data_IF_162472502508
#
_entry.id   IF_162472502508
#
_cell.length_a   1.000
_cell.length_b   1.000
_cell.length_c   1.000
_cell.angle_alpha   90.00
_cell.angle_beta   90.00
_cell.angle_gamma   90.00
#
_symmetry.space_group_name_H-M   'P 1'
#
loop_
_entity.id
_entity.type
_entity.pdbx_description
1 polymer ?
#
# COMPACT_ATOMS: atom_id res chain seq x y z
N UNK A 1 -0.29 11.33 -8.31
CA UNK A 1 1.37 10.69 -8.59
C UNK A 1 1.82 10.98 -7.65
N UNK A 2 2.38 9.86 -6.46
CA UNK A 2 3.19 9.74 -5.47
C UNK A 2 4.89 10.13 -5.32
N UNK A 3 5.49 11.23 -5.13
CA UNK A 3 6.44 11.25 -4.93
C UNK A 3 8.08 10.18 -4.76
N UNK A 4 8.76 10.23 -5.26
CA UNK A 4 9.82 9.07 -4.64
C UNK A 4 9.87 9.57 -3.22
N UNK A 5 9.53 8.20 -2.07
CA UNK A 5 9.97 8.12 -0.93
C UNK A 5 11.72 7.63 -0.58
N UNK A 6 11.20 7.64 0.83
CA UNK A 6 13.06 6.60 0.88
C UNK A 6 12.82 5.63 1.25
N UNK A 7 13.13 4.17 1.20
CA UNK A 7 13.28 2.90 1.09
C UNK A 7 13.38 2.50 2.30
N UNK A 8 12.56 2.42 3.12
CA UNK A 8 12.85 1.71 4.36
C UNK A 8 13.29 0.79 4.23
N UNK A 9 12.23 -0.28 3.95
CA UNK A 9 12.54 -1.74 4.02
C UNK A 9 11.74 -2.78 2.92
N UNK A 10 12.13 -3.65 1.99
CA UNK A 10 11.80 -4.78 1.10
C UNK A 10 11.73 -6.22 1.78
N UNK A 11 11.13 -6.54 2.09
CA UNK A 11 10.74 -7.94 2.13
C UNK A 11 9.36 -8.63 1.46
N UNK A 12 9.42 -10.10 1.49
CA UNK A 12 8.85 -10.83 0.62
C UNK A 12 7.39 -11.30 2.11
N UNK A 13 6.64 -11.05 2.30
CA UNK A 13 5.22 -11.27 3.45
C UNK A 13 4.21 -11.91 2.66
N UNK A 14 3.60 -12.99 3.53
CA UNK A 14 2.85 -13.88 3.57
C UNK A 14 1.72 -13.47 4.30
N UNK A 15 1.48 -12.63 5.03
CA UNK A 15 0.23 -11.86 5.63
C UNK A 15 0.51 -10.62 5.67
N UNK A 16 -0.84 -9.60 5.24
CA UNK A 16 -0.54 -8.37 4.61
C UNK A 16 -1.75 -8.06 6.06
N UNK A 17 -2.26 -8.61 6.26
CA UNK A 17 -2.67 -8.06 8.18
C UNK A 17 -1.54 -7.71 9.39
N UNK A 18 -0.93 -8.82 9.35
CA UNK A 18 0.37 -8.62 10.38
C UNK A 18 1.40 -7.20 9.38
N UNK A 19 1.54 -6.98 8.74
CA UNK A 19 2.22 -5.69 8.08
C UNK A 19 1.40 -4.54 8.23
N UNK A 20 -0.29 -4.72 8.38
CA UNK A 20 -0.73 -3.74 9.03
C UNK A 20 -0.79 -3.19 10.13
N UNK A 21 -0.53 -4.21 11.20
CA UNK A 21 -0.47 -3.77 12.82
C UNK A 21 1.00 -3.65 12.77
N UNK A 22 1.72 -3.96 12.07
CA UNK A 22 3.29 -3.35 12.19
C UNK A 22 3.25 -1.93 12.50
N UNK A 23 2.64 -1.46 11.15
CA UNK A 23 2.92 -0.12 10.43
C UNK A 23 1.89 0.38 11.96
N UNK A 24 0.90 0.06 11.94
CA UNK A 24 0.23 0.81 13.12
C UNK A 24 0.76 1.02 14.61
N UNK A 25 1.67 -0.13 14.77
CA UNK A 25 2.30 0.06 16.31
C UNK A 25 3.35 0.88 16.00
N UNK A 26 4.11 1.20 15.04
CA UNK A 26 5.35 2.12 14.49
C UNK A 26 4.91 3.24 14.17
N UNK A 27 3.88 3.49 13.97
CA UNK A 27 2.52 5.01 14.13
C UNK A 27 3.66 5.44 12.49
N UNK A 28 3.93 5.09 11.31
CA UNK A 28 4.63 5.07 10.74
C UNK A 28 3.82 5.69 9.14
N UNK A 29 4.71 7.07 9.02
CA UNK A 29 4.31 7.83 7.92
C UNK A 29 4.82 7.35 6.62
N UNK A 30 4.25 7.30 5.49
CA UNK A 30 4.77 6.83 4.11
C UNK A 30 3.63 6.04 3.37
N UNK A 31 4.25 5.30 2.67
CA UNK A 31 3.41 4.05 1.57
C UNK A 31 4.10 3.05 1.49
N UNK A 32 3.67 1.75 1.49
CA UNK A 32 3.99 0.52 0.87
C UNK A 32 3.29 0.08 -0.29
N UNK A 33 4.66 -0.35 -1.44
CA UNK A 33 4.32 -0.75 -2.80
C UNK A 33 4.19 -2.30 -2.55
N UNK A 34 2.87 -3.25 -3.09
CA UNK A 34 3.29 -4.73 -3.00
C UNK A 34 2.85 -5.02 -4.10
N UNK A 35 3.56 -5.80 -4.34
CA UNK A 35 3.92 -6.67 -5.69
C UNK A 35 3.75 -8.56 -5.72
N UNK A 36 2.63 -8.56 -6.21
CA UNK A 36 2.73 -10.41 -6.37
C UNK A 36 3.83 -11.00 -6.61
N UNK A 37 4.75 -12.05 -6.39
CA UNK A 37 5.61 -12.84 -6.87
C UNK A 37 5.42 -13.04 -8.14
N UNK A 38 4.12 -13.47 -8.45
CA UNK A 38 3.64 -14.29 -9.62
C UNK A 38 3.05 -13.12 -10.61
N UNK A 39 3.67 -12.08 -10.32
CA UNK A 39 2.93 -11.01 -11.58
C UNK A 39 4.29 -10.68 -12.28
N UNK A 40 5.68 -11.57 -12.07
CA UNK A 40 6.31 -11.08 -13.15
C UNK A 40 6.01 -12.19 -14.25
N UNK A 41 5.03 -12.92 -14.35
CA UNK A 41 4.52 -13.87 -15.38
C UNK A 41 3.78 -13.34 -16.23
N UNK A 42 2.57 -12.00 -15.51
CA UNK A 42 1.76 -11.56 -16.37
C UNK A 42 1.95 -10.16 -16.46
N UNK A 43 2.27 -9.74 -17.74
CA UNK A 43 2.23 -8.40 -18.45
C UNK A 43 1.55 -7.33 -17.82
N UNK A 44 0.71 -7.63 -16.47
CA UNK A 44 -0.63 -7.09 -15.68
C UNK A 44 0.82 -6.15 -14.48
N UNK A 45 -0.09 -4.69 -14.56
CA UNK A 45 0.18 -4.26 -13.32
C UNK A 45 -0.48 -4.52 -12.22
N UNK A 46 -0.55 -5.96 -11.45
CA UNK A 46 -1.39 -6.49 -10.61
C UNK A 46 -0.09 -5.73 -9.31
N UNK A 47 0.03 -4.90 -9.15
CA UNK A 47 0.64 -4.13 -7.99
C UNK A 47 -0.21 -3.11 -7.27
N UNK A 48 0.00 -3.28 -5.81
CA UNK A 48 -0.76 -2.46 -4.87
C UNK A 48 -0.04 -1.09 -4.33
N UNK A 49 -0.72 0.02 -3.60
CA UNK A 49 0.08 0.97 -3.53
C UNK A 49 -0.84 1.10 -2.34
N UNK A 50 -0.61 1.14 -0.92
CA UNK A 50 -0.84 1.40 0.01
C UNK A 50 -0.42 3.10 1.01
N UNK A 51 -1.28 4.03 1.49
CA UNK A 51 -0.31 4.82 2.30
C UNK A 51 -0.57 4.73 3.25
N UNK A 52 -0.14 5.58 4.24
CA UNK A 52 -0.16 5.46 5.66
C UNK A 52 0.39 6.32 6.60
N UNK A 53 -0.27 7.27 7.24
CA UNK A 53 -0.40 8.05 7.84
C UNK A 53 -0.68 7.69 9.60
N UNK A 54 0.19 8.25 10.42
CA UNK A 54 0.30 7.81 11.50
C UNK A 54 0.42 6.57 12.12
N UNK A 55 0.71 5.40 11.05
CA UNK A 55 0.56 3.75 10.87
C UNK A 55 -1.04 3.59 9.92
N UNK A 56 -1.76 4.49 10.63
CA UNK A 56 -3.50 4.37 9.91
C UNK A 56 -3.48 3.87 8.53
N UNK A 57 -4.03 3.00 7.66
CA UNK A 57 -3.77 3.04 5.82
C UNK A 57 -5.25 4.24 5.52
N UNK A 58 -4.31 4.97 4.66
CA UNK A 58 -5.44 6.39 4.60
C UNK A 58 -5.62 6.07 3.15
N UNK A 59 -5.06 5.58 2.33
CA UNK A 59 -5.32 5.10 0.68
C UNK A 59 -4.71 3.78 0.38
N UNK A 60 -5.46 3.09 -0.58
CA UNK A 60 -5.65 1.73 -1.38
C UNK A 60 -5.70 1.81 -2.56
N UNK A 61 -4.74 1.24 -3.04
CA UNK A 61 -5.40 1.16 -5.02
C UNK A 61 -4.19 0.10 -5.18
N UNK A 62 -5.28 -0.43 -6.00
CA UNK A 62 -4.95 -1.88 -6.47
C UNK A 62 -4.78 -2.11 -7.92
N UNK A 63 -3.69 -1.82 -9.07
CA UNK A 63 -4.16 -1.59 -10.03
C UNK A 63 -4.09 -2.55 -10.47
N UNK A 64 -4.69 -3.66 -10.71
CA UNK A 64 -4.71 -4.89 -10.99
C UNK A 64 -6.50 -4.79 -11.35
N UNK A 65 -6.90 -4.80 -10.41
CA UNK A 65 -8.00 -4.47 -10.11
C UNK A 65 -8.59 -3.43 -10.40
N UNK A 66 -8.04 -2.47 -10.94
CA UNK A 66 -8.20 -0.86 -11.03
C UNK A 66 -9.34 -0.69 -9.93
N UNK A 67 -9.01 -0.77 -8.02
CA UNK A 67 -10.09 -0.56 -7.54
C UNK A 67 -9.06 0.41 -6.31
N UNK A 68 -9.29 1.38 -5.65
CA UNK A 68 -9.36 1.96 -4.34
C UNK A 68 -10.10 1.84 -3.27
N UNK A 69 -9.58 1.59 -2.09
CA UNK A 69 -10.15 1.72 -0.56
C UNK A 69 -10.44 0.03 -0.53
N UNK A 70 -11.34 -0.19 0.17
CA UNK A 70 -11.40 -1.43 1.30
C UNK A 70 -11.08 -2.21 0.40
N UNK A 71 -12.04 -2.26 -1.42
CA UNK A 71 -11.77 -3.37 -2.14
C UNK A 71 -10.46 -3.44 -2.72
N UNK A 72 -9.59 -2.83 -2.69
CA UNK A 72 -8.14 -2.81 -2.92
C UNK A 72 -7.62 -3.80 -2.35
N UNK A 73 -7.86 -3.29 -0.43
CA UNK A 73 -6.94 -4.21 0.67
C UNK A 73 -7.35 -6.17 0.33
N UNK A 74 -8.71 -6.19 -0.19
CA UNK A 74 -9.31 -7.39 -0.33
C UNK A 74 -8.90 -8.13 -1.72
N UNK A 75 -8.63 -6.98 -2.83
CA UNK A 75 -7.94 -7.52 -4.05
C UNK A 75 -6.46 -8.15 -3.93
N UNK A 76 -5.55 -7.85 -2.93
CA UNK A 76 -4.15 -8.19 -2.80
C UNK A 76 -4.43 -9.87 -2.86
N UNK A 77 -5.36 -10.00 -1.39
CA UNK A 77 -5.11 -11.75 -1.39
C UNK A 77 -4.58 -11.99 -0.66
N UNK A 78 -4.82 -13.43 -0.55
CA UNK A 78 -3.13 -13.89 0.48
C UNK A 78 -2.32 -14.36 -0.70
N UNK A 79 -0.95 -14.67 -0.19
CA UNK A 79 0.09 -15.29 -0.74
C UNK A 79 0.97 -14.89 -0.86
N UNK A 80 2.66 -15.18 -0.74
CA UNK A 80 3.51 -14.24 -1.11
C UNK A 80 3.48 -13.29 -2.08
N UNK A 81 3.56 -12.26 -1.62
CA UNK A 81 4.28 -10.64 -2.18
C UNK A 81 5.37 -10.10 -1.48
N UNK A 82 5.88 -9.44 -2.52
CA UNK A 82 7.00 -8.57 -1.75
C UNK A 82 6.18 -6.60 -1.47
N UNK A 83 6.65 -6.67 -0.34
CA UNK A 83 6.39 -5.71 0.23
C UNK A 83 7.88 -4.81 0.30
N UNK A 84 7.48 -3.33 -0.78
CA UNK A 84 8.45 -2.33 -0.12
C UNK A 84 7.97 -1.27 0.59
N UNK A 85 8.35 -0.74 1.29
CA UNK A 85 7.96 0.52 2.40
C UNK A 85 8.75 1.69 2.32
N UNK A 86 7.83 2.52 2.17
CA UNK A 86 8.96 3.87 1.58
C UNK A 86 8.74 4.71 2.56
N UNK A 87 9.48 6.14 3.59
CA UNK A 87 9.13 6.77 4.19
C UNK A 87 8.73 8.08 3.21
N UNK A 88 7.46 8.46 3.88
CA UNK A 88 7.62 10.28 2.87
C UNK A 88 6.19 10.92 3.88
N UNK A 89 6.66 11.97 3.80
CA UNK A 89 5.91 13.05 4.89
C UNK A 89 4.58 12.80 4.34
N UNK A 90 3.53 12.98 5.29
CA UNK A 90 2.36 12.60 5.13
C UNK A 90 2.03 14.27 4.47
N UNK A 91 2.07 15.68 4.03
CA UNK A 91 2.04 16.42 3.60
C UNK A 91 2.54 16.09 2.25
N UNK A 92 3.46 15.15 1.88
CA UNK A 92 3.49 15.06 0.18
C UNK A 92 2.60 14.32 0.06
N UNK A 93 2.01 13.29 0.85
CA UNK A 93 0.75 12.01 0.50
C UNK A 93 -0.01 12.77 0.22
N UNK A 94 -0.31 14.22 0.79
CA UNK A 94 -2.09 14.77 0.72
C UNK A 94 -2.58 15.07 -0.93
N UNK A 95 -1.43 15.35 -1.76
CA UNK A 95 -2.25 15.37 -3.38
C UNK A 95 -2.48 14.02 -4.15
N UNK A 96 -1.79 13.15 -3.63
CA UNK A 96 -2.59 11.73 -3.55
C UNK A 96 -3.84 11.13 -2.87
N UNK A 97 -4.06 12.04 -1.61
CA UNK A 97 -4.91 11.32 -0.57
C UNK A 97 -6.45 12.65 -1.21
N UNK A 98 -6.44 13.45 -1.78
CA UNK A 98 -7.25 14.37 -2.55
C UNK A 98 -8.38 13.12 -3.21
N UNK A 99 -7.92 12.12 -3.66
CA UNK A 99 -8.99 11.15 -4.23
C UNK A 99 -9.98 10.34 -3.38
N UNK A 100 -10.99 10.96 -3.41
CA UNK A 100 -12.03 10.33 -2.28
C UNK A 100 -12.03 8.93 -2.55
N UNK A 101 -12.09 8.18 -4.30
CA UNK A 101 -12.31 6.84 -4.82
C UNK A 101 -11.77 5.81 -4.16
N UNK A 102 -10.33 6.33 -3.66
CA UNK A 102 -9.10 5.77 -3.40
C UNK A 102 -8.74 5.64 -1.29
N UNK A 103 -9.98 6.13 -0.95
CA UNK A 103 -9.93 6.44 0.80
C UNK A 103 -10.13 5.33 1.30
N UNK A 104 -9.61 5.07 1.89
CA UNK A 104 -9.82 3.30 3.14
C UNK A 104 -10.20 4.63 4.04
N UNK A 105 -11.81 4.30 4.79
CA UNK A 105 -12.21 4.82 5.80
C UNK A 105 -11.39 3.71 7.21
N UNK A 106 -11.04 4.69 8.29
CA UNK A 106 -10.78 4.77 9.04
C UNK A 106 -11.89 3.45 10.05
N UNK A 107 -11.07 2.49 10.12
CA UNK A 107 -12.43 0.96 10.88
C UNK A 107 -11.92 0.98 12.18
#
# INVERSE_FOLDING_TARGET
MIPDGELLRSRVVTDFAAVLEDALDRRLDGYAVVEPRDALLADTDDGGVITFEDGVPHLAYHAGSDRGGPPALAAIGAGPYRLELYALDAADLAIAHESDDLRVPPG
#
